data_IF_578930157293
#
_entry.id   IF_578930157293
#
_cell.length_a   1.000
_cell.length_b   1.000
_cell.length_c   1.000
_cell.angle_alpha   90.00
_cell.angle_beta   90.00
_cell.angle_gamma   90.00
#
_symmetry.space_group_name_H-M   'P 1'
#
loop_
_entity.id
_entity.type
_entity.pdbx_description
1 polymer ?
#
# COMPACT_ATOMS: atom_id res chain seq x y z
N UNK A 1 -19.47 -8.35 -2.77
CA UNK A 1 -20.59 -7.27 -3.50
C UNK A 1 -21.87 -7.23 -2.28
N UNK A 2 -21.66 -7.54 -1.06
CA UNK A 2 -22.23 -7.06 0.08
C UNK A 2 -20.84 -6.70 1.73
N UNK A 3 -20.11 -5.58 1.38
CA UNK A 3 -20.07 -5.17 2.72
C UNK A 3 -20.46 -3.69 2.69
N UNK A 4 -21.38 -3.72 3.97
CA UNK A 4 -21.99 -2.66 4.01
C UNK A 4 -21.42 -1.33 4.59
N UNK A 5 -20.98 -0.13 3.85
CA UNK A 5 -20.34 0.86 4.09
C UNK A 5 -21.22 1.59 4.92
N UNK A 6 -20.78 1.96 6.29
CA UNK A 6 -21.68 2.69 7.43
C UNK A 6 -20.52 3.83 6.87
N UNK A 7 -21.39 5.16 5.68
CA UNK A 7 -20.74 5.97 5.36
C UNK A 7 -20.99 7.47 6.54
N UNK A 8 -19.48 7.28 7.25
CA UNK A 8 -19.43 8.41 8.17
C UNK A 8 -18.13 9.38 7.21
N UNK A 9 -18.62 10.61 6.84
CA UNK A 9 -17.82 11.21 6.11
C UNK A 9 -17.11 12.16 6.95
N UNK A 10 -16.28 11.60 7.33
CA UNK A 10 -14.97 12.54 8.31
C UNK A 10 -14.57 13.58 7.19
N UNK A 11 -14.81 15.19 7.43
CA UNK A 11 -14.29 16.10 6.67
C UNK A 11 -12.97 15.64 6.84
N UNK A 12 -11.60 15.41 5.97
CA UNK A 12 -10.17 15.29 5.34
C UNK A 12 -8.96 14.30 5.20
N UNK A 13 -10.12 13.21 5.16
CA UNK A 13 -8.69 11.85 4.86
C UNK A 13 -9.45 10.95 3.16
N UNK A 14 -10.63 11.13 2.55
CA UNK A 14 -10.96 10.95 1.60
C UNK A 14 -11.61 10.81 0.27
N UNK A 15 -11.26 12.36 0.00
CA UNK A 15 -11.85 13.03 -1.41
C UNK A 15 -11.92 11.88 -2.46
N UNK A 16 -10.57 10.79 -2.52
CA UNK A 16 -10.45 9.69 -3.18
C UNK A 16 -10.24 8.51 -2.21
N UNK A 17 -11.20 7.45 -3.19
CA UNK A 17 -11.05 6.19 -2.50
C UNK A 17 -9.61 5.35 -2.39
N UNK A 18 -9.79 4.23 -1.47
CA UNK A 18 -8.34 3.85 -1.47
C UNK A 18 -8.22 3.52 -2.87
N UNK A 19 -8.54 2.51 -3.86
CA UNK A 19 -8.59 2.36 -4.96
C UNK A 19 -8.00 3.47 -6.35
N UNK A 20 -8.75 4.43 -5.94
CA UNK A 20 -8.00 5.90 -6.78
C UNK A 20 -6.83 6.13 -6.56
N UNK A 21 -6.36 6.16 -5.33
CA UNK A 21 -5.13 6.47 -4.90
C UNK A 21 -3.80 5.31 -4.72
N UNK A 22 -4.05 4.06 -4.91
CA UNK A 22 -3.63 2.58 -5.79
C UNK A 22 -3.03 3.04 -7.32
N UNK A 23 -4.36 3.60 -7.67
CA UNK A 23 -4.40 3.62 -9.13
C UNK A 23 -3.11 5.14 -9.49
N UNK A 24 -3.07 6.02 -8.89
CA UNK A 24 -2.00 6.74 -8.64
C UNK A 24 -0.96 6.25 -8.58
N UNK A 25 -0.66 5.84 -7.44
CA UNK A 25 1.25 5.52 -7.30
C UNK A 25 1.36 4.29 -8.41
N UNK A 26 0.29 3.98 -8.66
CA UNK A 26 0.67 2.66 -9.72
C UNK A 26 1.19 3.18 -11.12
N UNK A 27 0.34 4.51 -11.64
CA UNK A 27 0.61 5.78 -12.55
C UNK A 27 2.51 6.20 -12.09
N UNK A 28 2.52 6.81 -11.51
CA UNK A 28 3.75 8.11 -10.94
C UNK A 28 4.78 6.74 -10.53
N UNK A 29 4.78 5.39 -10.25
CA UNK A 29 5.66 4.57 -10.68
C UNK A 29 6.14 3.82 -12.06
N UNK A 30 4.84 3.49 -12.62
CA UNK A 30 5.11 3.16 -14.34
C UNK A 30 6.10 4.22 -14.48
N UNK A 31 5.62 5.32 -14.67
CA UNK A 31 6.13 6.63 -15.40
C UNK A 31 7.51 6.78 -14.72
N UNK A 32 8.20 6.82 -13.84
CA UNK A 32 9.77 6.66 -13.25
C UNK A 32 9.87 5.87 -13.75
N UNK A 33 9.59 4.40 -13.81
CA UNK A 33 10.10 3.07 -13.82
C UNK A 33 10.76 2.84 -15.50
N UNK A 34 9.92 3.56 -16.63
CA UNK A 34 9.32 3.65 -18.35
C UNK A 34 10.68 4.46 -18.09
N UNK A 35 10.46 6.02 -17.25
CA UNK A 35 11.91 6.89 -17.49
C UNK A 35 13.48 6.49 -17.29
N UNK A 36 13.94 4.88 -16.53
CA UNK A 36 15.08 4.86 -16.27
C UNK A 36 15.10 3.21 -16.76
N UNK A 37 14.14 2.54 -17.31
CA UNK A 37 14.10 1.46 -17.81
C UNK A 37 13.72 0.27 -16.45
N UNK A 38 12.93 -0.01 -15.81
CA UNK A 38 12.85 -0.82 -14.90
C UNK A 38 11.59 -1.67 -15.57
N UNK A 39 11.59 -2.54 -14.42
CA UNK A 39 10.13 -3.77 -14.96
C UNK A 39 8.90 -3.13 -14.39
N UNK A 40 7.94 -2.64 -15.40
CA UNK A 40 6.70 -1.81 -14.73
C UNK A 40 5.90 -2.72 -14.47
N UNK A 41 5.91 -4.07 -15.16
CA UNK A 41 5.35 -4.97 -13.87
C UNK A 41 5.10 -5.44 -12.94
N UNK A 42 6.38 -5.71 -12.77
CA UNK A 42 6.80 -5.19 -10.93
C UNK A 42 6.17 -4.40 -10.50
N UNK A 43 6.82 -3.19 -10.64
CA UNK A 43 6.41 -1.57 -10.60
C UNK A 43 4.90 -1.67 -10.50
N UNK A 44 3.97 -2.36 -11.43
CA UNK A 44 2.33 -2.55 -11.06
C UNK A 44 1.58 -3.70 -9.93
N UNK A 45 2.14 -4.76 -10.18
CA UNK A 45 2.24 -5.71 -9.29
C UNK A 45 2.60 -5.46 -7.66
N UNK A 46 3.62 -4.74 -7.50
CA UNK A 46 3.57 -3.61 -6.16
C UNK A 46 3.05 -3.16 -5.84
N UNK A 47 2.41 -2.26 -6.63
CA UNK A 47 1.31 -0.74 -6.19
C UNK A 47 0.11 -1.37 -6.15
N UNK A 48 -0.67 -2.56 -6.63
CA UNK A 48 -1.48 -2.78 -6.90
C UNK A 48 -1.87 -3.99 -5.45
N UNK A 49 -0.89 -4.29 -4.39
CA UNK A 49 -0.74 -4.87 -3.68
C UNK A 49 -0.34 -4.13 -2.29
N UNK A 50 0.28 -3.20 -2.46
CA UNK A 50 0.85 -2.65 -1.77
C UNK A 50 -0.11 -2.04 -0.19
N UNK A 51 -1.40 -1.78 -0.59
CA UNK A 51 -2.26 -1.21 0.22
C UNK A 51 -3.76 -2.18 0.84
N UNK A 52 -3.17 -3.22 0.30
CA UNK A 52 -3.84 -4.34 0.84
C UNK A 52 -4.82 -4.87 2.40
N UNK A 53 -3.53 -4.38 2.52
CA UNK A 53 -3.40 -4.82 4.59
C UNK A 53 -4.40 -3.71 5.42
N UNK A 54 -4.91 -2.59 4.95
CA UNK A 54 -5.17 -1.40 5.95
C UNK A 54 -6.64 -2.14 6.21
N UNK A 55 -6.85 -1.04 7.90
CA UNK A 55 -8.18 -2.03 8.42
C UNK A 55 -8.89 -0.75 8.29
N UNK A 56 -10.11 -0.93 8.87
CA UNK A 56 -11.39 0.61 8.37
C UNK A 56 -10.78 1.44 9.24
N UNK A 57 -11.06 2.35 8.77
CA UNK A 57 -10.68 3.62 9.36
C UNK A 57 -8.88 3.97 8.90
N UNK A 58 -8.51 4.07 7.94
CA UNK A 58 -7.06 3.56 7.81
C UNK A 58 -6.27 4.17 8.59
N UNK A 59 -5.51 5.63 8.65
CA UNK A 59 -4.51 5.25 10.03
C UNK A 59 -4.81 5.46 11.19
N UNK A 60 -6.20 5.83 11.51
CA UNK A 60 -7.02 6.10 13.09
C UNK A 60 -7.01 4.55 13.50
N UNK A 61 -7.42 3.72 12.42
CA UNK A 61 -8.10 1.94 12.62
C UNK A 61 -6.26 1.39 13.00
N UNK A 62 -5.32 2.04 11.90
CA UNK A 62 -3.75 0.84 12.45
C UNK A 62 -3.36 1.37 13.50
N UNK A 63 -3.56 3.06 14.17
CA UNK A 63 -2.78 3.47 15.25
C UNK A 63 -3.24 2.36 16.30
N UNK A 64 -4.96 2.85 16.55
CA UNK A 64 -5.69 1.83 17.76
C UNK A 64 -5.05 0.20 17.58
N UNK A 65 -5.23 -0.18 16.26
CA UNK A 65 -5.01 -1.76 16.54
C UNK A 65 -3.32 -1.62 17.13
N UNK A 66 -2.53 -1.05 16.68
CA UNK A 66 -0.95 -1.02 17.13
C UNK A 66 -0.70 -1.01 18.69
N UNK A 67 -2.03 -0.01 18.94
CA UNK A 67 -1.80 0.29 21.07
C UNK A 67 -2.63 -1.06 21.51
N UNK A 68 -3.28 -1.72 20.65
CA UNK A 68 -4.61 -2.35 21.48
C UNK A 68 -3.67 -4.15 21.49
N UNK A 69 -2.77 -4.38 20.21
CA UNK A 69 -2.53 -5.65 19.79
C UNK A 69 -0.59 -5.66 20.42
N UNK A 70 -0.11 -6.86 21.22
CA UNK A 70 0.81 -7.15 22.03
C UNK A 70 2.25 -6.72 20.94
N UNK A 71 2.10 -7.35 20.27
CA UNK A 71 2.64 -7.16 18.67
C UNK A 71 2.85 -6.32 18.16
N UNK A 72 2.16 -5.44 18.15
CA UNK A 72 1.55 -3.96 17.57
C UNK A 72 1.03 -4.22 16.09
N UNK A 73 0.71 -3.47 15.05
CA UNK A 73 -0.41 -3.58 13.87
C UNK A 73 0.94 -2.67 12.98
N UNK A 74 1.05 -3.09 11.91
CA UNK A 74 1.09 -2.45 10.33
C UNK A 74 0.69 -2.99 9.11
N UNK A 75 -0.04 -2.18 8.75
CA UNK A 75 -0.76 -2.01 7.22
C UNK A 75 0.19 -2.78 6.22
N UNK A 76 1.21 -2.81 5.92
CA UNK A 76 2.67 -3.46 5.09
C UNK A 76 2.65 -4.95 5.97
N UNK A 77 3.11 -5.26 6.65
CA UNK A 77 2.90 -6.67 7.37
C UNK A 77 1.75 -7.84 7.02
N UNK A 78 0.83 -6.24 7.30
CA UNK A 78 -1.12 -7.40 7.05
C UNK A 78 -1.08 -7.66 5.68
N UNK A 79 -0.80 -7.04 4.66
CA UNK A 79 -0.79 -6.53 3.36
C UNK A 79 -0.10 -8.15 2.93
N UNK A 80 1.22 -8.44 2.92
CA UNK A 80 2.45 -9.74 3.02
C UNK A 80 0.88 -10.83 4.01
N UNK A 81 0.39 -10.66 4.66
CA UNK A 81 -0.10 -11.78 5.44
C UNK A 81 -1.46 -11.67 4.38
N UNK A 82 -2.25 -11.16 4.45
CA UNK A 82 -3.21 -11.27 3.70
C UNK A 82 -2.88 -11.95 2.17
N UNK A 83 -2.19 -11.25 1.48
CA UNK A 83 -1.39 -12.35 0.23
C UNK A 83 -1.12 -13.53 0.09
N UNK A 84 -0.44 -13.89 1.37
CA UNK A 84 0.44 -15.15 1.48
C UNK A 84 -0.32 -16.03 2.70
N UNK A 85 -1.41 -15.48 3.28
CA UNK A 85 -1.69 -16.57 4.24
C UNK A 85 -3.73 -16.63 3.91
N UNK A 86 -4.53 -15.20 3.29
CA UNK A 86 -5.93 -14.95 3.62
C UNK A 86 -6.43 -15.52 2.53
N UNK A 87 -5.85 -14.62 1.46
CA UNK A 87 -6.32 -15.05 -0.13
C UNK A 87 -5.92 -16.70 -0.46
N UNK A 88 -7.49 -16.85 -1.23
CA UNK A 88 -7.38 -18.18 -1.81
C UNK A 88 -8.24 -19.16 -0.85
N UNK A 89 -9.09 -18.67 0.05
CA UNK A 89 -9.78 -19.86 1.09
C UNK A 89 -8.44 -20.12 2.05
N UNK A 90 -7.24 -19.38 2.18
CA UNK A 90 -5.98 -19.59 2.93
C UNK A 90 -4.45 -20.36 2.31
N UNK A 91 -5.15 -20.25 1.03
CA UNK A 91 -3.71 -21.01 0.38
C UNK A 91 -3.12 -19.74 0.58
N UNK A 92 -3.32 -18.71 0.12
CA UNK A 92 -2.40 -17.25 -0.17
C UNK A 92 -2.21 -17.25 -1.91
N UNK A 93 -1.97 -16.43 -2.83
CA UNK A 93 -1.71 -16.13 -4.14
C UNK A 93 -0.32 -16.71 -4.31
N UNK A 94 0.49 -17.28 -3.88
CA UNK A 94 1.60 -17.29 -4.25
C UNK A 94 2.35 -16.68 -5.09
N UNK A 95 2.79 -15.22 -4.78
CA UNK A 95 3.12 -14.10 -5.65
C UNK A 95 5.12 -14.60 -5.16
N UNK A 96 5.51 -13.85 -6.32
CA UNK A 96 7.21 -13.90 -6.32
C UNK A 96 7.15 -12.98 -4.97
N UNK A 97 8.74 -13.15 -5.09
CA UNK A 97 9.36 -12.46 -3.37
C UNK A 97 9.75 -11.39 -3.43
N UNK A 98 10.21 -10.43 -4.96
CA UNK A 98 10.14 -9.66 -5.05
C UNK A 98 9.07 -8.81 -5.10
N UNK A 99 7.83 -8.94 -5.20
CA UNK A 99 6.14 -8.81 -5.18
C UNK A 99 6.25 -8.36 -4.01
N UNK A 100 6.32 -9.40 -3.30
CA UNK A 100 6.13 -9.68 -1.66
C UNK A 100 7.02 -8.57 -0.56
N UNK A 101 8.44 -8.30 -1.22
CA UNK A 101 9.38 -7.23 -0.77
C UNK A 101 8.65 -6.25 -0.87
N UNK A 102 8.57 -5.78 -2.21
CA UNK A 102 8.09 -4.12 -2.29
C UNK A 102 6.99 -3.95 -1.66
N UNK A 103 6.00 -5.01 -1.67
CA UNK A 103 5.08 -4.66 -0.67
C UNK A 103 5.05 -4.93 0.66
N UNK A 104 6.34 -5.06 1.42
CA UNK A 104 6.59 -4.95 2.79
C UNK A 104 7.06 -3.40 3.03
N UNK A 105 7.97 -3.59 2.00
CA UNK A 105 8.93 -2.05 2.25
C UNK A 105 8.62 -0.84 1.64
N UNK A 106 7.31 -0.68 1.20
CA UNK A 106 6.62 0.39 0.02
C UNK A 106 6.38 1.93 1.62
N UNK A 107 6.38 1.46 2.64
CA UNK A 107 6.00 2.63 3.79
C UNK A 107 6.99 2.94 4.33
N UNK A 108 6.92 3.98 4.81
CA UNK A 108 8.02 4.53 6.15
C UNK A 108 8.68 5.86 5.33
N UNK A 109 9.47 6.21 6.41
CA UNK A 109 10.19 7.08 6.14
C UNK A 109 12.01 6.79 6.30
N UNK A 110 12.05 6.13 6.70
CA UNK A 110 13.27 5.08 7.16
C UNK A 110 14.39 4.77 6.41
N UNK A 111 15.58 4.79 5.91
CA UNK A 111 16.42 3.96 5.01
C UNK A 111 16.60 2.92 5.20
N UNK A 112 16.42 2.07 6.42
CA UNK A 112 16.80 0.67 6.99
C UNK A 112 15.95 -0.16 6.60
N UNK A 113 15.05 -0.12 5.59
CA UNK A 113 14.27 -1.20 5.38
C UNK A 113 13.40 -0.84 4.19
N UNK A 114 14.14 -0.51 2.69
CA UNK A 114 14.50 -0.68 1.16
C UNK A 114 14.07 -2.25 0.90
N UNK A 115 12.89 -2.34 -0.11
CA UNK A 115 13.24 -3.21 -0.88
C UNK A 115 14.32 -3.61 -1.55
N UNK A 116 14.43 -4.73 -1.98
CA UNK A 116 15.82 -5.30 -2.29
C UNK A 116 15.96 -4.78 -4.20
N UNK A 117 14.85 -4.91 -4.91
CA UNK A 117 14.41 -4.21 -5.81
C UNK A 117 14.49 -2.91 -6.03
N UNK A 118 14.99 -2.02 -7.45
CA UNK A 118 14.50 -0.74 -7.77
C UNK A 118 13.55 -0.25 -7.96
N UNK A 119 12.38 -1.14 -8.38
CA UNK A 119 10.76 -1.37 -8.58
C UNK A 119 10.15 -1.09 -7.15
N UNK A 120 10.68 -1.93 -6.17
CA UNK A 120 9.97 -1.90 -4.68
C UNK A 120 10.23 -0.05 -4.39
N UNK A 121 11.62 0.39 -4.55
CA UNK A 121 11.90 1.81 -3.96
C UNK A 121 11.14 2.64 -4.89
N UNK A 122 11.13 2.23 -5.87
CA UNK A 122 10.39 3.27 -7.37
C UNK A 122 8.46 3.41 -6.38
N UNK A 123 8.00 2.03 -6.40
CA UNK A 123 7.06 2.10 -5.68
C UNK A 123 6.96 2.94 -4.23
N UNK A 124 7.53 2.77 -3.06
CA UNK A 124 7.71 3.81 -2.07
C UNK A 124 8.29 5.43 -2.39
N UNK A 125 8.95 5.22 -3.20
CA UNK A 125 8.59 7.01 -3.61
C UNK A 125 7.43 7.54 -4.21
N UNK A 126 6.92 6.54 -4.89
CA UNK A 126 5.44 6.79 -5.76
C UNK A 126 4.20 7.19 -4.78
N UNK A 127 4.09 6.08 -4.09
CA UNK A 127 3.25 6.09 -2.72
C UNK A 127 3.24 7.92 -2.00
N UNK A 128 4.63 8.04 -1.13
CA UNK A 128 4.80 9.34 -0.68
C UNK A 128 4.57 10.63 -1.71
N UNK A 129 5.01 10.68 -2.89
CA UNK A 129 4.42 11.53 -3.81
C UNK A 129 2.84 11.89 -4.27
N UNK A 130 2.11 10.63 -4.01
CA UNK A 130 0.64 10.62 -4.64
C UNK A 130 0.00 11.02 -2.72
N UNK A 131 0.95 10.94 -1.58
CA UNK A 131 0.37 11.17 -0.54
C UNK A 131 0.58 12.91 -0.01
N UNK A 132 1.52 13.63 -0.60
CA UNK A 132 2.20 14.59 -0.60
C UNK A 132 0.92 15.45 -1.50
N UNK A 133 0.70 14.83 -2.41
CA UNK A 133 -0.18 15.68 -3.48
C UNK A 133 -1.95 15.51 -2.95
N UNK A 134 -1.99 14.32 -2.39
CA UNK A 134 -3.03 14.26 -1.46
C UNK A 134 -3.60 15.05 -0.45
N UNK A 135 -2.37 15.38 0.47
CA UNK A 135 -2.30 16.60 1.76
C UNK A 135 -2.82 18.00 1.05
N UNK A 136 -1.93 18.47 -0.23
CA UNK A 136 -2.34 20.02 -0.88
C UNK A 136 -3.37 19.92 -1.46
N UNK A 137 -4.03 18.97 -1.87
CA UNK A 137 -5.34 18.88 -2.88
C UNK A 137 -6.53 19.02 -1.64
N UNK A 138 -6.39 18.82 -0.87
CA UNK A 138 -7.65 18.80 0.41
C UNK A 138 -7.20 20.09 0.94
N UNK A 139 -6.04 20.73 0.95
CA UNK A 139 -6.07 22.30 1.62
C UNK A 139 -7.02 23.21 1.41
#
# INVERSE_FOLDING_TARGET
KHKTQVYIKMPGDHYRTRLTHTLEVNQIGKTIGKGIGLNEDLIEAIAMGHDIGHVAFAHSGEELLDKLLPQGFKHNENSVRVLTRIEKQGKGLNLTREVLDGILHHSGFTDKSKAFTLEGQVVRYSDKIAYVNHDIDDS
#
